data_IF_921691420480
#
_entry.id   IF_921691420480
#
_cell.length_a   1.000
_cell.length_b   1.000
_cell.length_c   1.000
_cell.angle_alpha   90.00
_cell.angle_beta   90.00
_cell.angle_gamma   90.00
#
_symmetry.space_group_name_H-M   'P 1'
#
loop_
_entity.id
_entity.type
_entity.pdbx_description
1 polymer ?
#
# COMPACT_ATOMS: atom_id res chain seq x y z
N UNK A 1 17.19 33.73 -59.30
CA UNK A 1 17.85 32.92 -58.79
C UNK A 1 17.32 31.17 -59.22
N UNK A 2 18.17 30.37 -58.95
CA UNK A 2 17.99 29.32 -60.01
C UNK A 2 17.11 28.18 -59.09
N UNK A 3 15.62 27.72 -59.60
CA UNK A 3 14.73 26.81 -58.99
C UNK A 3 15.50 25.60 -58.00
N UNK A 4 16.64 24.81 -59.11
CA UNK A 4 17.40 24.31 -57.83
C UNK A 4 17.46 24.29 -57.11
N UNK A 5 18.06 25.45 -56.55
CA UNK A 5 19.24 26.06 -55.76
C UNK A 5 18.24 26.65 -53.99
N UNK A 6 16.99 26.99 -54.56
CA UNK A 6 15.98 27.02 -53.71
C UNK A 6 15.50 25.64 -52.74
N UNK A 7 15.14 24.71 -53.82
CA UNK A 7 14.93 23.61 -52.99
C UNK A 7 15.85 22.91 -52.14
N UNK A 8 17.00 22.87 -52.68
CA UNK A 8 18.26 22.75 -52.03
C UNK A 8 18.54 23.36 -50.33
N UNK A 9 18.52 24.44 -50.40
CA UNK A 9 17.82 25.05 -49.34
C UNK A 9 17.00 24.81 -48.41
N UNK A 10 15.73 24.88 -48.63
CA UNK A 10 14.39 24.66 -48.26
C UNK A 10 14.74 23.37 -47.91
N UNK A 11 15.36 21.91 -48.50
CA UNK A 11 15.61 20.95 -47.83
C UNK A 11 16.59 20.52 -47.01
N UNK A 12 17.39 21.55 -46.53
CA UNK A 12 18.11 21.19 -45.36
C UNK A 12 17.76 22.04 -44.27
N UNK A 13 17.53 23.19 -44.69
CA UNK A 13 16.51 23.88 -43.54
C UNK A 13 15.26 22.95 -42.69
N UNK A 14 14.73 22.13 -43.68
CA UNK A 14 14.01 21.10 -42.61
C UNK A 14 14.54 19.79 -42.26
N UNK A 15 15.79 19.62 -43.23
CA UNK A 15 16.91 18.58 -41.96
C UNK A 15 17.32 19.37 -40.77
N UNK A 16 17.54 20.13 -40.86
CA UNK A 16 18.13 21.12 -39.40
C UNK A 16 16.93 21.23 -38.31
N UNK A 17 15.56 21.55 -38.94
CA UNK A 17 14.33 22.03 -38.01
C UNK A 17 14.20 20.13 -37.01
N UNK A 18 14.43 19.27 -37.92
CA UNK A 18 14.43 17.66 -37.18
C UNK A 18 15.23 17.17 -36.15
N UNK A 19 16.32 18.06 -36.35
CA UNK A 19 17.23 17.12 -35.30
C UNK A 19 17.48 18.35 -34.40
N UNK A 20 17.39 19.62 -34.69
CA UNK A 20 16.79 20.67 -33.37
C UNK A 20 16.14 20.30 -32.33
N UNK A 21 14.42 19.66 -32.90
CA UNK A 21 13.70 19.30 -32.13
C UNK A 21 13.62 17.79 -31.44
N UNK A 22 14.81 17.05 -31.74
CA UNK A 22 15.19 15.71 -31.02
C UNK A 22 16.12 15.87 -30.43
N UNK A 23 17.19 17.23 -30.53
CA UNK A 23 17.92 17.46 -29.52
C UNK A 23 17.28 18.62 -28.47
N UNK A 24 16.49 18.60 -28.50
CA UNK A 24 15.54 19.48 -27.14
C UNK A 24 14.47 18.50 -26.52
N UNK A 25 14.77 17.26 -27.19
CA UNK A 25 13.43 16.22 -26.52
C UNK A 25 13.01 15.65 -25.23
N UNK A 26 14.32 16.02 -24.21
CA UNK A 26 14.01 15.36 -22.98
C UNK A 26 12.37 16.09 -22.56
N UNK A 27 11.62 15.24 -22.61
CA UNK A 27 10.25 15.74 -21.68
C UNK A 27 10.18 16.54 -20.60
N UNK A 28 10.53 17.86 -20.63
CA UNK A 28 10.27 18.65 -19.25
C UNK A 28 9.14 18.32 -18.53
N UNK A 29 8.51 17.21 -17.69
CA UNK A 29 7.70 16.97 -17.02
C UNK A 29 8.02 16.47 -15.73
N UNK A 30 6.73 15.98 -14.73
CA UNK A 30 6.67 14.64 -13.39
C UNK A 30 7.37 13.38 -14.41
N UNK A 31 8.39 13.25 -14.55
CA UNK A 31 8.84 11.78 -14.76
C UNK A 31 9.04 10.86 -13.53
N UNK A 32 8.12 10.51 -12.27
CA UNK A 32 8.38 10.13 -10.90
C UNK A 32 9.15 8.42 -11.33
N UNK A 33 9.23 8.13 -12.64
CA UNK A 33 9.83 6.49 -12.49
C UNK A 33 11.48 7.13 -13.15
N UNK A 34 12.10 8.20 -12.66
CA UNK A 34 12.78 8.58 -13.32
C UNK A 34 14.15 9.23 -12.27
N UNK A 35 13.30 8.67 -10.66
CA UNK A 35 13.90 9.48 -9.76
C UNK A 35 15.11 8.04 -9.06
N UNK A 36 16.15 8.11 -9.44
CA UNK A 36 17.18 7.23 -8.36
C UNK A 36 16.92 7.47 -6.86
N UNK A 37 15.98 7.16 -6.25
CA UNK A 37 16.06 6.88 -4.88
C UNK A 37 17.42 6.76 -4.27
N UNK A 38 18.54 7.59 -4.69
CA UNK A 38 19.96 6.94 -3.75
C UNK A 38 19.45 7.69 -2.14
N UNK A 39 19.03 6.51 -1.37
CA UNK A 39 18.51 6.59 0.14
C UNK A 39 19.90 6.28 0.68
N UNK A 40 20.92 7.15 0.80
CA UNK A 40 22.06 6.84 2.17
C UNK A 40 21.32 6.70 3.51
N UNK A 41 21.62 5.25 3.77
CA UNK A 41 20.91 4.73 5.02
C UNK A 41 22.36 4.69 6.19
N UNK A 42 22.67 6.39 6.21
CA UNK A 42 23.78 6.37 7.04
C UNK A 42 23.99 7.48 8.10
N UNK A 43 22.64 7.00 9.18
CA UNK A 43 22.52 7.71 10.35
C UNK A 43 21.38 7.32 11.30
N UNK A 44 20.39 6.34 10.83
CA UNK A 44 19.08 6.60 11.11
C UNK A 44 19.29 4.97 12.24
N UNK A 45 20.13 3.87 12.21
CA UNK A 45 19.68 2.93 13.20
C UNK A 45 20.09 2.96 14.95
N UNK A 46 20.62 3.94 15.36
CA UNK A 46 20.04 4.17 16.57
C UNK A 46 19.12 5.29 17.10
N UNK A 47 18.71 5.71 16.54
CA UNK A 47 17.22 6.26 16.66
C UNK A 47 16.16 5.82 16.74
N UNK A 48 16.56 4.74 15.35
CA UNK A 48 15.14 3.55 15.46
C UNK A 48 15.20 2.52 16.03
N UNK A 49 16.13 2.05 16.75
CA UNK A 49 16.18 1.29 18.32
C UNK A 49 15.82 1.92 19.40
N UNK A 50 15.90 3.21 19.57
CA UNK A 50 15.11 4.17 20.50
C UNK A 50 13.95 4.45 20.37
N UNK A 51 13.38 4.18 19.08
CA UNK A 51 12.20 4.90 18.56
C UNK A 51 11.37 3.59 19.18
N UNK A 52 11.87 2.15 18.38
CA UNK A 52 11.36 1.01 18.65
C UNK A 52 11.01 0.73 19.78
N UNK A 53 12.00 0.41 20.82
CA UNK A 53 12.07 0.40 22.29
C UNK A 53 10.39 1.22 22.75
N UNK A 54 10.54 2.43 22.76
CA UNK A 54 9.77 3.57 23.01
C UNK A 54 8.31 2.93 22.34
N UNK A 55 7.86 2.80 21.48
CA UNK A 55 6.91 2.52 20.61
C UNK A 55 6.06 1.08 21.50
N UNK A 56 7.05 0.15 21.85
CA UNK A 56 6.62 -1.37 22.18
C UNK A 56 6.27 -1.05 23.74
N UNK A 57 7.11 -0.34 24.47
CA UNK A 57 6.82 -0.25 25.67
C UNK A 57 5.38 0.38 26.06
N UNK A 58 5.31 1.06 25.07
CA UNK A 58 3.93 2.18 25.09
C UNK A 58 2.70 1.49 24.58
N UNK A 59 2.87 0.39 23.85
CA UNK A 59 1.48 -0.46 23.46
C UNK A 59 1.69 -1.24 24.86
N UNK A 60 2.73 -2.17 25.22
CA UNK A 60 2.80 -3.24 26.66
C UNK A 60 2.16 -2.60 27.65
N UNK A 61 2.39 -1.36 28.01
CA UNK A 61 2.18 -0.28 28.99
C UNK A 61 0.32 -0.36 29.28
N UNK A 62 0.16 0.14 27.96
CA UNK A 62 -1.50 0.40 27.67
C UNK A 62 -2.24 -1.49 28.01
N UNK A 63 -1.48 -2.25 27.71
CA UNK A 63 -1.76 -3.57 27.70
C UNK A 63 -2.29 -4.01 28.83
N UNK A 64 -1.07 -3.84 29.98
CA UNK A 64 -0.72 -4.02 31.35
C UNK A 64 -1.92 -3.20 32.05
N UNK A 65 -2.27 -2.19 31.73
CA UNK A 65 -2.96 -1.23 32.32
C UNK A 65 -4.98 -1.33 32.00
N UNK A 66 -5.17 -2.10 31.03
CA UNK A 66 -6.24 -2.42 30.40
C UNK A 66 -6.36 -4.00 31.51
N UNK A 67 -5.26 -4.97 31.49
CA UNK A 67 -5.69 -5.86 32.17
C UNK A 67 -5.70 -5.86 33.56
N UNK A 68 -4.85 -4.77 34.66
CA UNK A 68 -5.25 -4.78 35.75
C UNK A 68 -6.66 -3.68 35.90
N UNK A 69 -7.12 -3.02 34.79
CA UNK A 69 -8.00 -2.21 35.41
C UNK A 69 -9.19 -3.61 35.20
N UNK A 70 -9.36 -4.50 34.39
CA UNK A 70 -10.33 -5.43 34.01
C UNK A 70 -10.36 -6.93 34.99
N UNK A 71 -9.13 -6.85 35.89
CA UNK A 71 -9.28 -7.99 37.45
C UNK A 71 -9.78 -6.86 38.07
N UNK A 72 -9.29 -6.02 38.02
CA UNK A 72 -10.21 -4.87 39.64
C UNK A 72 -11.38 -5.05 39.05
N UNK A 73 -12.01 -4.42 38.33
CA UNK A 73 -13.10 -4.74 37.48
C UNK A 73 -14.12 -5.93 38.34
N UNK A 74 -13.80 -7.18 37.64
CA UNK A 74 -14.01 -8.50 37.99
C UNK A 74 -14.27 -8.96 39.09
N UNK A 75 -13.20 -8.61 40.00
CA UNK A 75 -13.23 -8.86 41.36
C UNK A 75 -14.02 -7.89 42.55
N UNK A 76 -14.18 -6.40 42.09
CA UNK A 76 -15.25 -5.70 42.46
C UNK A 76 -15.91 -4.74 41.37
N UNK A 77 -16.97 -4.98 40.61
CA UNK A 77 -17.56 -5.13 39.61
C UNK A 77 -18.32 -3.39 40.24
N UNK A 78 -17.58 -2.70 40.95
CA UNK A 78 -18.08 -1.00 40.80
C UNK A 78 -18.14 -0.31 39.76
N UNK A 79 -19.21 0.61 39.83
CA UNK A 79 -19.46 1.39 38.24
C UNK A 79 -18.28 2.13 37.79
N UNK A 80 -17.16 2.88 38.69
CA UNK A 80 -16.38 3.39 38.90
C UNK A 80 -15.05 2.32 38.02
N UNK A 81 -15.27 1.46 38.66
CA UNK A 81 -14.06 0.16 37.92
C UNK A 81 -14.49 -0.30 36.22
N UNK A 82 -16.09 -0.32 36.29
CA UNK A 82 -16.44 -0.85 34.96
C UNK A 82 -15.83 0.64 34.01
N UNK A 83 -16.38 1.92 34.22
CA UNK A 83 -15.90 2.86 33.53
C UNK A 83 -14.32 2.89 33.25
N UNK A 84 -13.32 2.80 34.23
CA UNK A 84 -12.23 2.60 34.05
C UNK A 84 -11.78 1.78 32.96
N UNK A 85 -12.26 0.69 32.91
CA UNK A 85 -11.73 -0.59 32.04
C UNK A 85 -12.42 -0.21 30.58
N UNK A 86 -13.54 0.23 30.69
CA UNK A 86 -14.01 0.57 29.26
C UNK A 86 -13.12 1.55 28.20
N UNK A 87 -12.95 3.05 29.57
CA UNK A 87 -12.15 3.91 28.62
C UNK A 87 -10.43 3.43 27.95
N UNK A 88 -10.29 2.39 28.77
CA UNK A 88 -8.95 1.92 28.35
C UNK A 88 -9.33 1.10 27.54
N UNK A 89 -10.60 0.28 26.97
CA UNK A 89 -10.59 -0.77 25.99
C UNK A 89 -11.14 0.41 24.32
N UNK A 90 -11.90 1.27 24.63
CA UNK A 90 -11.84 2.60 23.53
C UNK A 90 -10.50 2.98 23.00
N UNK A 91 -9.62 3.41 23.99
CA UNK A 91 -8.21 3.41 23.96
C UNK A 91 -7.29 2.68 22.97
N UNK A 92 -7.98 1.35 22.87
CA UNK A 92 -6.89 0.11 22.20
C UNK A 92 -7.84 0.29 21.21
N UNK A 93 -8.92 -0.31 20.84
CA UNK A 93 -10.23 0.07 20.37
C UNK A 93 -9.29 1.45 19.10
N UNK A 94 -9.57 2.44 19.06
CA UNK A 94 -9.22 3.24 18.40
C UNK A 94 -7.80 3.39 17.74
N UNK A 95 -6.97 3.06 18.60
CA UNK A 95 -5.48 2.51 18.02
C UNK A 95 -5.55 1.34 16.59
N UNK A 96 -6.17 0.56 17.30
CA UNK A 96 -6.66 -1.05 16.45
C UNK A 96 -7.25 -0.37 15.64
N UNK A 97 -8.01 0.04 15.28
CA UNK A 97 -8.88 1.01 14.15
C UNK A 97 -8.02 1.24 13.07
N UNK A 98 -7.16 2.96 14.03
CA UNK A 98 -6.16 3.34 12.78
C UNK A 98 -5.14 2.31 11.92
N UNK A 99 -5.15 1.38 13.12
CA UNK A 99 -4.01 0.25 12.36
C UNK A 99 -4.73 -0.68 10.98
N UNK A 100 -5.61 -1.07 11.51
CA UNK A 100 -6.52 -1.63 10.47
C UNK A 100 -6.85 -0.64 8.96
N UNK A 101 -7.09 0.53 9.39
CA UNK A 101 -7.13 1.37 8.10
C UNK A 101 -5.81 1.36 7.37
N UNK A 102 -4.97 1.58 8.42
CA UNK A 102 -3.23 1.45 7.49
C UNK A 102 -3.18 -0.03 6.99
N UNK A 103 -3.18 -0.80 7.49
CA UNK A 103 -3.10 -1.93 7.30
C UNK A 103 -4.03 -1.94 5.93
N UNK A 104 -5.26 -2.21 5.36
CA UNK A 104 -5.84 -2.23 4.58
C UNK A 104 -5.43 -1.71 3.22
N UNK A 105 -4.93 0.35 3.64
CA UNK A 105 -4.37 0.58 2.35
C UNK A 105 -2.85 -0.13 2.28
N UNK A 106 -2.00 -0.47 3.19
CA UNK A 106 -0.59 -1.00 3.07
C UNK A 106 -1.24 -2.19 1.57
N UNK A 107 -1.72 -3.37 1.99
CA UNK A 107 -2.51 -4.53 1.64
C UNK A 107 -2.83 -4.22 -0.15
N UNK A 108 -3.52 -2.81 -0.33
CA UNK A 108 -3.94 -2.42 -1.56
C UNK A 108 -2.20 -1.93 -2.25
N UNK A 109 -1.48 -1.39 -1.73
CA UNK A 109 -0.14 -0.49 -2.20
C UNK A 109 0.99 -1.65 -2.59
N UNK A 110 0.89 -2.59 -1.66
CA UNK A 110 1.76 -3.73 -1.52
C UNK A 110 1.41 -4.73 -2.34
N UNK A 111 1.17 -5.00 -3.64
CA UNK A 111 1.45 -5.92 -4.20
C UNK A 111 1.76 -7.51 -3.90
N UNK A 112 3.24 -7.62 -3.22
CA UNK A 112 3.32 -8.75 -2.67
C UNK A 112 3.24 -9.04 -1.49
N UNK A 113 1.82 -8.14 -0.64
CA UNK A 113 0.97 -8.92 0.56
C UNK A 113 0.18 -9.16 0.35
N UNK A 114 -0.15 -9.10 -1.55
CA UNK A 114 -1.56 -9.64 -1.93
C UNK A 114 -1.32 -11.33 -2.16
N UNK A 115 -2.04 -12.14 -1.71
CA UNK A 115 -1.72 -13.14 -2.41
C UNK A 115 -1.51 -13.11 -4.25
N UNK A 116 -0.60 -13.55 -4.46
CA UNK A 116 -0.23 -13.79 -6.40
C UNK A 116 -1.08 -14.11 -7.19
N UNK A 117 -1.87 -14.94 -6.54
CA UNK A 117 -2.74 -15.56 -7.37
C UNK A 117 -4.18 -15.02 -7.41
N UNK A 118 -4.43 -13.65 -6.43
CA UNK A 118 -5.69 -13.49 -6.13
C UNK A 118 -5.71 -12.03 -6.85
N UNK A 119 -6.52 -11.46 -7.73
CA UNK A 119 -5.96 -10.03 -8.04
C UNK A 119 -6.52 -9.02 -7.36
N UNK A 120 -5.47 -8.43 -7.06
CA UNK A 120 -5.71 -7.00 -6.24
C UNK A 120 -6.66 -5.78 -6.60
N UNK A 121 -7.10 -5.86 -7.63
CA UNK A 121 -8.09 -4.91 -7.95
C UNK A 121 -9.72 -5.72 -7.54
N UNK A 122 -10.23 -4.77 -6.80
CA UNK A 122 -11.86 -5.00 -6.00
C UNK A 122 -12.41 -5.57 -6.80
N UNK A 123 -12.84 -5.04 -8.36
CA UNK A 123 -13.55 -5.33 -9.55
C UNK A 123 -12.84 -7.07 -10.23
N UNK A 124 -11.37 -7.35 -10.23
CA UNK A 124 -10.87 -8.64 -10.70
C UNK A 124 -11.62 -9.30 -9.75
N UNK A 125 -11.23 -9.33 -8.57
CA UNK A 125 -11.55 -10.02 -7.36
C UNK A 125 -12.80 -10.34 -7.54
N UNK A 126 -14.06 -10.02 -7.81
CA UNK A 126 -15.11 -10.90 -7.69
C UNK A 126 -15.12 -11.07 -8.60
N UNK A 127 -15.10 -10.77 -10.28
CA UNK A 127 -15.03 -11.28 -11.48
C UNK A 127 -14.06 -13.07 -11.07
N UNK A 128 -12.76 -13.03 -10.23
CA UNK A 128 -11.92 -14.29 -9.79
C UNK A 128 -12.62 -15.05 -9.13
N UNK A 129 -13.37 -14.91 -8.23
CA UNK A 129 -14.04 -15.57 -6.90
C UNK A 129 -15.27 -15.97 -7.93
N UNK A 130 -15.91 -15.42 -8.63
CA UNK A 130 -17.39 -15.77 -9.60
C UNK A 130 -16.46 -17.10 -10.92
N UNK A 131 -15.49 -16.83 -11.06
CA UNK A 131 -14.82 -17.64 -12.10
C UNK A 131 -14.69 -19.13 -10.91
N UNK A 132 -13.80 -19.05 -10.01
CA UNK A 132 -13.56 -20.00 -9.09
C UNK A 132 -14.48 -20.94 -8.47
N UNK A 133 -15.51 -20.21 -8.19
CA UNK A 133 -17.25 -20.73 -7.98
C UNK A 133 -17.87 -21.65 -9.06
N UNK A 134 -17.56 -21.03 -10.25
CA UNK A 134 -18.59 -22.06 -11.43
C UNK A 134 -17.46 -23.34 -11.82
N UNK A 135 -15.61 -23.11 -11.51
CA UNK A 135 -14.80 -24.50 -11.95
C UNK A 135 -14.80 -25.22 -10.88
N UNK A 136 -15.32 -25.00 -9.40
CA UNK A 136 -15.96 -25.32 -8.12
C UNK A 136 -16.98 -26.38 -8.21
N UNK A 137 -18.25 -25.54 -8.78
CA UNK A 137 -19.33 -26.48 -9.25
C UNK A 137 -19.22 -27.25 -10.57
N UNK A 138 -18.36 -26.81 -11.55
CA UNK A 138 -18.26 -28.11 -12.38
C UNK A 138 -17.28 -29.39 -12.09
N UNK A 139 -15.99 -29.01 -11.00
CA UNK A 139 -15.88 -30.40 -10.40
C UNK A 139 -16.95 -30.86 -9.66
N UNK A 140 -17.22 -30.25 -8.66
CA UNK A 140 -18.69 -31.11 -7.68
C UNK A 140 -20.16 -31.90 -8.66
N UNK A 141 -19.71 -31.27 -10.03
CA UNK A 141 -21.06 -32.38 -11.31
C UNK A 141 -20.14 -33.27 -11.70
N UNK A 142 -18.99 -33.01 -11.63
CA UNK A 142 -18.18 -34.26 -12.16
C UNK A 142 -17.49 -35.45 -11.57
N UNK A 143 -17.47 -34.92 -9.93
CA UNK A 143 -17.65 -35.77 -8.85
C UNK A 143 -19.01 -36.70 -8.76
N UNK A 144 -20.12 -35.75 -8.50
CA UNK A 144 -21.16 -36.59 -8.67
C UNK A 144 -21.61 -37.36 -9.93
N UNK A 145 -21.44 -37.15 -11.04
CA UNK A 145 -21.53 -38.62 -12.21
C UNK A 145 -20.99 -39.54 -11.83
N UNK A 146 -19.30 -39.34 -11.45
CA UNK A 146 -18.74 -40.37 -11.11
C UNK A 146 -18.71 -41.45 -10.16
N UNK A 147 -20.03 -40.99 -8.96
CA UNK A 147 -20.58 -41.79 -8.13
C UNK A 147 -21.19 -42.46 -7.97
#
# INVERSE_FOLDING_TARGET
>A
MNPLAIMLIIGLLNYLSVELATANSLPTGFLWYNDKHGHELNKSASNSELILAVHDHRIEELKEQFNRAQRIALDNPTLENVITAQRLQKQIMEKAHKFATMWQLATLLDYQLINANEPSNSLHRKLYQEKSEQENDSKLKNIAKNW
#
